data_IF_563948311393
#
_entry.id   IF_563948311393
#
_cell.length_a   1.000
_cell.length_b   1.000
_cell.length_c   1.000
_cell.angle_alpha   90.00
_cell.angle_beta   90.00
_cell.angle_gamma   90.00
#
_symmetry.space_group_name_H-M   'P 1'
#
loop_
_entity.id
_entity.type
_entity.pdbx_description
1 polymer ?
#
# COMPACT_ATOMS: atom_id res chain seq x y z
N UNK A 1 5.49 -1.63 -10.76
CA UNK A 1 5.26 -0.37 -10.29
C UNK A 1 7.01 0.24 -10.01
N UNK A 2 6.99 0.95 -10.55
CA UNK A 2 8.43 2.15 -10.29
C UNK A 2 8.61 3.43 -9.30
N UNK A 3 9.12 3.05 -8.36
CA UNK A 3 8.42 3.98 -6.88
C UNK A 3 7.04 4.58 -7.13
N UNK A 4 7.84 5.38 -6.72
CA UNK A 4 6.13 6.65 -6.47
C UNK A 4 5.41 6.60 -8.15
N UNK A 5 6.55 6.69 -9.19
CA UNK A 5 6.51 7.60 -10.38
C UNK A 5 5.43 6.31 -11.13
N UNK A 6 5.43 4.93 -11.15
CA UNK A 6 4.64 4.50 -11.04
C UNK A 6 2.90 5.10 -11.49
N UNK A 7 2.46 5.42 -10.37
CA UNK A 7 1.36 6.32 -10.12
C UNK A 7 1.05 7.77 -11.13
N UNK A 8 2.30 7.58 -12.58
CA UNK A 8 1.30 8.45 -13.09
C UNK A 8 1.19 7.54 -14.33
N UNK A 9 1.44 6.40 -14.57
CA UNK A 9 1.02 5.39 -15.67
C UNK A 9 -0.58 5.28 -15.59
N UNK A 10 -1.89 5.96 -16.40
CA UNK A 10 -3.34 5.51 -16.61
C UNK A 10 -3.50 4.37 -16.51
N UNK A 11 -2.70 3.30 -17.27
CA UNK A 11 -2.88 2.13 -17.04
C UNK A 11 -2.42 1.09 -16.12
N UNK A 12 -1.36 1.44 -15.42
CA UNK A 12 -0.91 0.40 -14.28
C UNK A 12 -1.74 0.90 -13.19
N UNK A 13 -2.34 2.01 -13.13
CA UNK A 13 -3.13 2.02 -12.18
C UNK A 13 -4.64 1.39 -12.10
N UNK A 14 -4.89 0.56 -13.08
CA UNK A 14 -5.77 0.52 -13.17
C UNK A 14 -6.05 -1.29 -12.72
N UNK A 15 -4.55 -1.58 -12.38
CA UNK A 15 -4.33 -2.56 -11.73
C UNK A 15 -3.54 -2.65 -10.24
N UNK A 16 -3.10 -1.60 -9.64
CA UNK A 16 -2.27 -1.69 -9.04
C UNK A 16 -2.20 -0.50 -7.96
N UNK A 17 -3.36 0.31 -8.06
CA UNK A 17 -4.01 1.41 -7.56
C UNK A 17 -3.74 1.87 -6.00
N UNK A 18 -3.83 0.40 -5.82
CA UNK A 18 -4.19 -0.03 -3.78
C UNK A 18 -3.22 -0.68 -3.70
N UNK A 19 -2.30 -0.55 -2.36
CA UNK A 19 -1.86 -1.44 -1.78
C UNK A 19 -2.16 -2.36 -0.94
N UNK A 20 -1.98 -4.04 -0.28
CA UNK A 20 -2.32 -4.59 0.93
C UNK A 20 -1.02 -5.05 1.41
N UNK A 21 -1.32 -4.69 3.04
CA UNK A 21 0.14 -5.65 3.82
C UNK A 21 -0.02 -6.58 3.34
N UNK A 22 1.07 -8.01 2.78
CA UNK A 22 1.17 -9.50 2.71
C UNK A 22 1.65 -9.83 3.84
N UNK A 23 1.05 -11.03 4.05
CA UNK A 23 1.17 -11.73 5.36
C UNK A 23 1.92 -13.28 4.83
N UNK A 24 2.17 -14.33 5.57
CA UNK A 24 2.07 -15.57 5.56
C UNK A 24 0.23 -16.02 5.89
N UNK A 25 0.14 -16.94 4.84
CA UNK A 25 -1.23 -17.37 5.30
C UNK A 25 -1.37 -17.81 6.42
N UNK A 26 -0.10 -19.26 6.82
CA UNK A 26 -0.03 -19.53 7.89
C UNK A 26 -0.70 -18.90 8.93
N UNK A 27 0.67 -17.92 9.17
CA UNK A 27 0.71 -16.66 10.63
C UNK A 27 -0.90 -16.10 10.14
N UNK A 28 -0.96 -15.50 9.59
CA UNK A 28 -2.52 -14.68 9.26
C UNK A 28 -3.94 -15.50 9.67
N UNK A 29 -3.64 -17.06 9.43
CA UNK A 29 -4.69 -17.71 9.54
C UNK A 29 -4.70 -18.23 11.77
N UNK A 30 -3.70 -17.91 12.14
CA UNK A 30 -3.28 -18.40 13.17
C UNK A 30 -3.97 -17.10 13.61
N UNK A 31 -3.38 -15.20 13.73
CA UNK A 31 -4.05 -14.85 14.14
C UNK A 31 -5.89 -14.44 13.83
N UNK A 32 -6.32 -15.24 13.07
CA UNK A 32 -7.95 -15.42 12.61
C UNK A 32 -7.93 -14.44 11.80
N UNK A 33 -7.08 -13.45 10.78
CA UNK A 33 -7.26 -13.18 9.67
C UNK A 33 -7.67 -14.07 8.42
N UNK A 34 -8.59 -13.35 7.61
CA UNK A 34 -8.99 -13.54 6.75
C UNK A 34 -8.31 -12.73 5.06
N UNK A 35 -8.06 -12.71 4.14
CA UNK A 35 -7.96 -11.69 3.07
C UNK A 35 -8.92 -10.46 3.50
N UNK A 36 -8.55 -9.65 3.03
CA UNK A 36 -9.52 -8.08 3.04
C UNK A 36 -9.63 -7.97 4.54
N UNK A 37 -9.68 -8.45 5.31
CA UNK A 37 -9.42 -7.90 6.80
C UNK A 37 -8.71 -6.68 6.92
N UNK A 38 -9.88 -6.05 7.75
CA UNK A 38 -8.50 -5.04 8.73
C UNK A 38 -7.70 -5.00 9.47
N UNK A 39 -6.40 -4.60 9.30
CA UNK A 39 -5.43 -4.54 10.83
C UNK A 39 -4.75 -3.47 10.81
N UNK A 40 -4.98 -2.95 11.95
CA UNK A 40 -3.77 -1.87 13.06
C UNK A 40 -2.19 -2.71 13.04
N UNK A 41 -1.78 -1.70 11.85
CA UNK A 41 0.08 -2.51 12.19
C UNK A 41 0.61 -1.59 12.95
N UNK A 42 1.62 -1.73 14.08
CA UNK A 42 2.24 -0.48 14.99
C UNK A 42 3.62 -1.00 15.28
N UNK A 43 4.60 0.10 15.27
CA UNK A 43 5.69 0.18 15.88
C UNK A 43 6.04 1.09 16.72
N UNK A 44 7.25 1.41 17.28
CA UNK A 44 7.23 1.72 18.54
C UNK A 44 7.36 3.33 18.19
N UNK A 45 6.56 4.17 16.85
CA UNK A 45 6.93 5.08 16.03
C UNK A 45 5.34 5.61 15.77
N UNK A 46 4.16 4.89 15.70
CA UNK A 46 3.07 5.29 15.13
C UNK A 46 2.56 3.75 15.03
N UNK A 47 1.39 3.85 13.79
CA UNK A 47 0.59 3.08 13.91
C UNK A 47 -0.16 3.12 12.29
N UNK A 48 -0.54 2.41 11.33
CA UNK A 48 -1.29 2.12 10.13
C UNK A 48 -2.25 1.40 10.03
N UNK A 49 -3.48 2.06 9.74
CA UNK A 49 -4.74 0.94 10.02
C UNK A 49 -4.50 0.81 8.38
N UNK A 50 -4.68 -0.72 7.89
CA UNK A 50 -4.75 -0.92 6.20
C UNK A 50 -5.27 -2.34 6.32
N UNK A 51 -5.31 -2.79 4.73
CA UNK A 51 -5.80 -4.17 4.94
C UNK A 51 -5.21 -4.99 4.48
N UNK A 52 -4.95 -6.84 5.11
CA UNK A 52 -4.51 -7.77 4.62
C UNK A 52 -4.42 -8.49 3.48
N UNK A 53 -3.41 -9.25 2.64
CA UNK A 53 -3.78 -10.16 2.13
C UNK A 53 -2.66 -11.58 2.28
N UNK A 54 -3.26 -12.49 2.27
CA UNK A 54 -2.47 -13.95 3.13
C UNK A 54 -2.09 -14.34 1.76
N UNK A 55 -0.76 -14.43 1.50
CA UNK A 55 0.22 -15.74 0.69
C UNK A 55 0.94 -16.57 1.17
N UNK A 56 0.76 -17.69 0.73
CA UNK A 56 1.95 -19.18 1.08
C UNK A 56 3.32 -18.37 0.48
N UNK A 57 3.77 -17.60 -0.26
CA UNK A 57 5.09 -17.39 -0.74
C UNK A 57 5.78 -16.36 0.53
N UNK A 58 5.08 -15.51 1.33
CA UNK A 58 5.66 -14.72 2.37
C UNK A 58 6.54 -15.52 3.27
N UNK A 59 7.40 -15.07 3.80
CA UNK A 59 7.93 -15.93 4.97
C UNK A 59 7.10 -15.30 6.44
N UNK A 60 6.79 -16.90 7.11
CA UNK A 60 5.90 -16.98 8.45
C UNK A 60 6.03 -15.73 8.93
N UNK A 61 6.78 -15.08 9.46
CA UNK A 61 7.40 -14.08 10.39
C UNK A 61 7.73 -12.39 9.67
N UNK A 62 7.66 -12.60 8.49
CA UNK A 62 7.62 -11.31 7.79
C UNK A 62 6.32 -11.02 6.95
N UNK A 63 6.48 -9.22 6.90
CA UNK A 63 5.32 -9.18 6.03
C UNK A 63 5.63 -7.91 4.78
N UNK A 64 4.97 -7.45 4.13
CA UNK A 64 5.55 -6.83 3.10
C UNK A 64 4.35 -6.26 2.13
N UNK A 65 4.51 -5.38 1.40
CA UNK A 65 4.08 -4.51 0.54
C UNK A 65 4.40 -3.56 -0.25
N UNK A 66 4.17 -3.06 -1.22
CA UNK A 66 4.24 -2.19 -2.07
C UNK A 66 4.83 -0.81 -1.72
N UNK A 67 5.77 0.07 -1.71
CA UNK A 67 6.15 1.13 -1.51
C UNK A 67 5.34 2.09 -2.37
N UNK A 68 5.39 3.11 -1.77
CA UNK A 68 4.69 4.74 -2.95
C UNK A 68 3.66 4.32 -3.38
N UNK A 69 2.52 3.68 -3.13
CA UNK A 69 1.15 3.52 -3.55
C UNK A 69 0.29 4.91 -3.06
N UNK A 70 0.15 4.42 -1.63
CA UNK A 70 -0.37 5.25 -1.05
C UNK A 70 -0.21 6.63 -0.92
N UNK A 71 -1.02 7.70 -1.33
CA UNK A 71 -0.69 9.19 -1.38
C UNK A 71 -1.69 10.45 -0.68
N UNK A 72 -1.40 11.53 -0.49
CA UNK A 72 -2.11 12.64 0.36
C UNK A 72 -3.26 12.83 -0.70
N UNK A 73 -4.87 12.81 -0.42
CA UNK A 73 -5.38 13.23 -1.50
C UNK A 73 -5.48 14.95 -1.85
N UNK A 74 -5.36 15.18 -2.89
CA UNK A 74 -5.21 16.32 -3.84
C UNK A 74 -3.97 16.59 -4.54
N UNK A 75 -2.74 15.74 -3.99
CA UNK A 75 -1.32 15.25 -4.58
C UNK A 75 -1.90 14.53 -6.10
N UNK A 76 -0.98 14.87 -7.38
CA UNK A 76 -0.73 14.09 -8.19
C UNK A 76 -1.74 14.23 -9.24
N UNK A 77 -2.96 15.05 -9.09
CA UNK A 77 -4.11 15.43 -10.19
C UNK A 77 -4.96 14.24 -9.81
N UNK A 78 -4.97 13.32 -8.53
CA UNK A 78 -6.20 12.01 -9.03
C UNK A 78 -7.12 13.03 -8.26
N UNK A 79 -8.42 11.95 -8.82
CA UNK A 79 -9.66 12.36 -7.94
C UNK A 79 -9.29 12.44 -6.78
N UNK A 80 -9.99 13.25 -6.04
CA UNK A 80 -10.38 12.98 -4.10
C UNK A 80 -10.55 11.66 -3.20
N UNK A 81 -11.37 10.99 -4.83
CA UNK A 81 -11.72 9.29 -3.88
C UNK A 81 -10.76 8.47 -4.84
N UNK A 82 -9.90 8.51 -5.28
CA UNK A 82 -9.24 7.62 -6.13
C UNK A 82 -8.65 6.84 -4.76
N UNK A 83 -8.42 5.52 -5.40
CA UNK A 83 -8.26 4.26 -4.02
C UNK A 83 -6.68 4.54 -3.27
N UNK A 84 -5.90 5.29 -4.69
CA UNK A 84 -4.19 5.75 -3.87
C UNK A 84 -4.48 6.40 -2.80
N UNK A 85 -6.05 6.85 -2.58
CA UNK A 85 -5.79 7.96 -0.92
C UNK A 85 -6.92 7.35 -0.06
N UNK A 86 -7.55 6.52 -0.69
CA UNK A 86 -8.74 5.97 0.52
C UNK A 86 -8.19 4.66 0.98
N UNK A 87 -8.03 3.87 0.23
CA UNK A 87 -7.15 2.58 0.90
C UNK A 87 -5.34 2.25 0.32
N UNK A 88 -5.18 3.25 -0.45
CA UNK A 88 -3.29 3.16 -0.61
C UNK A 88 -2.67 4.01 1.05
N UNK A 89 -1.91 3.16 1.99
CA UNK A 89 -1.15 3.70 3.09
C UNK A 89 0.73 3.25 2.42
N UNK A 90 1.12 3.79 3.56
CA UNK A 90 2.66 4.00 3.45
C UNK A 90 3.58 3.27 4.63
N UNK A 91 3.81 2.14 5.06
CA UNK A 91 4.94 2.10 5.72
C UNK A 91 5.86 2.85 6.46
N UNK A 92 6.38 4.11 6.05
CA UNK A 92 7.10 4.97 6.30
C UNK A 92 6.67 5.76 7.51
N UNK A 93 5.07 5.95 7.69
CA UNK A 93 4.93 6.00 8.92
C UNK A 93 5.03 5.40 10.22
N UNK A 94 5.31 4.53 10.20
CA UNK A 94 6.47 3.09 11.13
C UNK A 94 7.43 3.00 11.06
N UNK A 95 8.22 3.43 10.54
CA UNK A 95 10.00 4.13 10.16
C UNK A 95 10.49 4.72 11.14
N UNK A 96 10.96 4.17 11.90
CA UNK A 96 12.31 5.93 12.48
C UNK A 96 13.10 6.30 11.46
N UNK A 97 13.48 7.47 11.14
CA UNK A 97 14.42 7.87 10.90
C UNK A 97 15.85 8.06 12.79
N UNK A 98 15.64 7.91 13.14
CA UNK A 98 15.82 7.69 14.11
C UNK A 98 16.50 6.83 15.33
N UNK A 99 17.80 6.48 15.72
CA UNK A 99 17.78 5.43 17.26
C UNK A 99 17.08 5.85 18.07
N UNK A 100 16.69 4.80 19.43
CA UNK A 100 16.44 5.30 20.67
C UNK A 100 17.08 6.40 21.27
N UNK A 101 16.86 7.50 22.02
CA UNK A 101 17.29 8.24 22.83
C UNK A 101 18.79 7.71 23.75
N UNK A 102 19.93 8.51 23.86
CA UNK A 102 20.91 7.31 24.57
C UNK A 102 21.14 8.61 25.96
N UNK A 103 21.80 8.77 26.39
CA UNK A 103 22.19 9.33 27.90
C UNK A 103 22.52 10.53 27.06
N UNK A 104 21.85 11.99 27.88
CA UNK A 104 21.63 13.29 27.33
C UNK A 104 21.02 13.98 26.48
N UNK A 105 20.01 13.10 26.00
CA UNK A 105 18.79 13.62 25.04
C UNK A 105 18.95 13.39 23.53
N UNK A 106 20.55 12.48 23.63
CA UNK A 106 21.06 12.92 21.95
C UNK A 106 20.31 11.66 21.03
N UNK A 107 19.88 12.15 19.55
CA UNK A 107 19.40 10.83 19.10
C UNK A 107 20.51 10.63 17.69
N UNK A 108 21.04 9.74 17.48
CA UNK A 108 21.64 9.02 16.24
C UNK A 108 20.85 8.58 15.24
N UNK A 109 21.06 9.14 13.93
CA UNK A 109 20.47 8.88 12.74
C UNK A 109 20.60 7.27 12.91
N UNK A 110 19.36 6.65 11.97
CA UNK A 110 18.86 5.32 12.11
C UNK A 110 19.53 4.83 10.60
N UNK A 111 20.93 4.79 10.56
CA UNK A 111 21.63 4.68 9.18
C UNK A 111 22.87 3.47 9.41
N UNK A 112 23.50 3.29 8.83
CA UNK A 112 25.01 2.57 8.48
C UNK A 112 26.02 3.70 8.76
N UNK A 113 26.91 3.58 10.18
CA UNK A 113 27.57 4.53 10.39
C UNK A 113 28.98 5.27 9.75
N UNK A 114 28.99 4.08 8.36
CA UNK A 114 30.17 3.46 7.03
C UNK A 114 29.46 4.14 6.09
N UNK A 115 28.75 3.96 5.58
CA UNK A 115 28.03 4.22 4.44
C UNK A 115 26.66 5.39 4.41
N UNK A 116 26.01 6.03 5.57
CA UNK A 116 24.74 6.46 5.92
C UNK A 116 23.92 6.01 5.17
N UNK A 117 23.89 4.71 4.59
CA UNK A 117 22.35 3.95 4.06
C UNK A 117 21.32 3.91 5.63
N UNK A 118 20.35 3.79 4.80
CA UNK A 118 19.02 3.89 6.12
C UNK A 118 18.57 2.30 6.25
N UNK A 119 18.70 2.35 7.52
CA UNK A 119 18.60 1.05 8.18
C UNK A 119 16.80 0.64 8.04
N UNK A 120 16.46 0.40 7.20
CA UNK A 120 14.88 0.33 7.61
C UNK A 120 14.52 -1.09 7.47
N UNK A 121 15.37 -2.28 7.06
CA UNK A 121 14.57 -3.83 7.31
C UNK A 121 15.17 -4.44 8.13
N UNK A 122 15.22 -3.53 9.42
CA UNK A 122 15.50 -4.11 11.05
C UNK A 122 14.02 -3.66 11.50
N UNK A 123 12.80 -3.01 11.15
CA UNK A 123 11.28 -2.55 11.80
C UNK A 123 10.95 -3.68 12.24
N UNK A 124 10.64 -3.84 13.24
CA UNK A 124 9.36 -4.93 14.07
C UNK A 124 8.55 -4.15 13.68
N UNK A 125 7.20 -5.12 13.92
CA UNK A 125 5.80 -4.46 13.82
C UNK A 125 5.08 -5.20 14.25
N UNK A 126 3.95 -5.08 15.19
CA UNK A 126 3.00 -5.51 15.70
C UNK A 126 1.91 -5.12 14.96
N UNK A 127 0.63 -6.67 14.66
CA UNK A 127 -0.12 -6.78 14.01
C UNK A 127 -1.18 -7.04 14.77
N UNK A 128 -2.61 -6.61 14.67
CA UNK A 128 -3.69 -6.67 15.64
C UNK A 128 -4.59 -6.87 14.53
N UNK A 129 -5.93 -7.67 14.97
CA UNK A 129 -6.98 -7.75 14.13
C UNK A 129 -8.04 -6.02 14.34
N UNK A 130 -8.02 -5.27 13.34
CA UNK A 130 -9.39 -4.31 13.72
C UNK A 130 -10.24 -4.09 12.82
N UNK A 131 -11.39 -2.84 13.14
CA UNK A 131 -12.55 -2.65 12.27
C UNK A 131 -12.22 -1.52 11.22
N UNK A 132 -12.57 -1.16 10.02
CA UNK A 132 -12.54 -0.41 9.03
C UNK A 132 -12.36 1.05 9.79
N UNK A 133 -11.93 2.50 9.84
CA UNK A 133 -12.14 3.30 9.70
C UNK A 133 -13.81 3.60 9.19
N UNK A 134 -14.56 4.73 9.46
CA UNK A 134 -15.75 5.01 9.90
C UNK A 134 -15.81 5.38 8.13
N UNK A 135 -14.75 6.05 7.51
CA UNK A 135 -14.89 5.77 5.76
C UNK A 135 -14.35 4.60 4.95
N UNK A 136 -14.21 3.33 5.90
CA UNK A 136 -13.15 2.57 5.10
C UNK A 136 -12.13 2.48 4.44
N UNK A 137 -11.36 3.42 4.82
CA UNK A 137 -9.98 4.43 4.69
C UNK A 137 -8.80 3.27 5.46
N UNK A 138 -7.91 3.56 4.52
CA UNK A 138 -6.70 3.38 5.52
C UNK A 138 -6.04 4.73 5.93
N UNK A 139 -5.01 4.72 7.54
CA UNK A 139 -5.01 5.54 7.74
C UNK A 139 -3.34 5.64 8.34
N UNK A 140 -2.52 6.58 8.72
CA UNK A 140 -3.08 7.61 8.82
C UNK A 140 -3.39 8.74 7.54
N UNK A 141 -4.72 9.20 7.64
CA UNK A 141 -5.70 10.18 6.90
C UNK A 141 -5.01 11.88 7.14
N UNK A 142 -4.72 12.26 6.02
CA UNK A 142 -4.64 13.75 6.28
C UNK A 142 -5.51 14.19 5.25
N UNK A 143 -5.72 15.88 5.80
CA UNK A 143 -6.66 16.56 5.18
C UNK A 143 -6.04 16.96 3.31
N UNK A 144 -7.40 16.88 2.16
CA UNK A 144 -6.79 17.23 1.07
C UNK A 144 -6.30 18.21 0.41
N UNK A 145 -4.90 18.32 -0.09
CA UNK A 145 -3.93 19.25 -0.22
C UNK A 145 -4.30 20.27 -1.29
N UNK A 146 -4.61 21.55 -1.28
CA UNK A 146 -5.23 22.26 -2.46
C UNK A 146 -4.13 22.22 -3.88
N UNK A 147 -4.46 21.37 -5.02
CA UNK A 147 -3.45 21.61 -6.21
C UNK A 147 -4.56 21.99 -6.98
N UNK A 148 -3.72 23.08 -7.76
CA UNK A 148 -3.74 24.23 -8.82
C UNK A 148 -3.77 22.90 -10.05
N UNK A 149 -4.70 22.55 -10.21
CA UNK A 149 -4.80 21.62 -11.83
C UNK A 149 -5.93 22.21 -12.08
N UNK A 150 -5.61 22.43 -13.51
CA UNK A 150 -6.85 22.37 -14.53
C UNK A 150 -6.87 21.67 -15.14
N UNK A 151 -8.68 21.37 -14.50
CA UNK A 151 -9.00 19.91 -14.87
C UNK A 151 -8.98 19.71 -16.44
N UNK A 152 -8.24 18.83 -16.87
CA UNK A 152 -8.51 18.59 -18.68
C UNK A 152 -9.21 17.57 -18.52
N UNK A 153 -10.28 17.76 -19.53
CA UNK A 153 -11.53 16.68 -20.07
C UNK A 153 -10.57 15.79 -20.96
N UNK A 154 -9.92 14.78 -20.41
CA UNK A 154 -9.36 13.62 -20.87
C UNK A 154 -10.41 12.57 -20.59
N UNK A 155 -11.92 12.64 -21.88
CA UNK A 155 -12.32 11.28 -21.36
C UNK A 155 -12.23 9.87 -22.27
N UNK A 156 -10.67 9.88 -22.28
CA UNK A 156 -9.99 8.79 -23.03
C UNK A 156 -9.11 8.24 -22.35
N UNK A 157 -9.62 7.16 -21.25
CA UNK A 157 -8.88 6.07 -20.73
C UNK A 157 -9.79 5.07 -22.12
N UNK A 158 -8.48 4.53 -22.20
CA UNK A 158 -8.60 3.57 -23.77
C UNK A 158 -9.34 2.40 -23.24
N UNK A 159 -10.41 2.04 -24.11
CA UNK A 159 -11.87 1.16 -23.76
C UNK A 159 -10.97 0.03 -24.90
N UNK A 160 -10.11 0.03 -24.97
CA UNK A 160 -9.14 -1.18 -25.87
C UNK A 160 -8.77 -2.35 -24.85
N UNK A 161 -9.57 -2.95 -24.95
CA UNK A 161 -9.41 -4.67 -25.02
C UNK A 161 -10.36 -5.33 -24.67
N UNK A 162 -11.88 -5.04 -23.98
CA UNK A 162 -12.78 -5.89 -23.51
C UNK A 162 -14.01 -6.02 -24.76
N UNK A 163 -14.20 -5.15 -25.59
CA UNK A 163 -15.04 -5.47 -26.83
C UNK A 163 -15.07 -6.55 -27.99
N UNK A 164 -13.47 -7.07 -27.73
CA UNK A 164 -13.43 -7.81 -28.92
C UNK A 164 -13.45 -9.71 -28.60
N UNK A 165 -13.78 -10.16 -27.51
CA UNK A 165 -13.99 -11.62 -27.48
C UNK A 165 -14.90 -12.11 -26.38
N UNK A 166 -16.09 -11.16 -26.34
CA UNK A 166 -17.25 -12.21 -25.91
C UNK A 166 -18.54 -11.92 -26.65
N UNK A 167 -18.01 -12.55 -28.01
CA UNK A 167 -19.44 -14.09 -28.66
C UNK A 167 -19.30 -14.89 -28.63
N UNK A 168 -19.35 -15.95 -28.07
CA UNK A 168 -18.96 -17.40 -28.92
C UNK A 168 -18.05 -18.33 -28.12
N UNK A 169 -18.08 -18.55 -26.83
CA UNK A 169 -17.18 -19.55 -26.19
C UNK A 169 -17.55 -20.56 -25.55
N UNK A 170 -17.53 -21.82 -25.71
CA UNK A 170 -18.05 -23.07 -25.35
C UNK A 170 -17.96 -23.19 -23.45
N UNK A 171 -18.82 -23.40 -22.57
CA UNK A 171 -18.70 -23.89 -21.70
C UNK A 171 -17.58 -24.78 -21.33
N UNK A 172 -17.10 -24.43 -20.15
CA UNK A 172 -15.25 -25.41 -19.77
C UNK A 172 -14.19 -24.61 -20.52
N UNK A 173 -14.26 -23.52 -20.88
CA UNK A 173 -12.65 -23.04 -21.79
C UNK A 173 -12.30 -22.09 -20.72
N UNK A 174 -11.10 -22.93 -20.17
CA UNK A 174 -9.64 -22.40 -19.27
C UNK A 174 -8.57 -22.06 -20.22
N UNK A 175 -8.99 -20.10 -19.94
CA UNK A 175 -7.93 -19.30 -20.65
C UNK A 175 -6.46 -19.27 -19.90
N UNK A 176 -5.34 -19.59 -19.88
CA UNK A 176 -4.21 -19.00 -19.67
C UNK A 176 -3.62 -17.64 -20.37
N UNK A 177 -4.24 -16.62 -19.80
CA UNK A 177 -3.51 -16.07 -19.56
C UNK A 177 -2.35 -15.42 -19.01
N UNK A 178 -1.13 -15.55 -19.71
CA UNK A 178 0.43 -15.10 -19.24
C UNK A 178 0.79 -14.17 -19.65
N UNK A 179 0.88 -13.33 -19.00
CA UNK A 179 1.55 -11.91 -19.35
C UNK A 179 2.99 -11.38 -17.69
#
# INVERSE_FOLDING_TARGET
MYHSWGSQNAWLRQISNANKLYMNRKRGTELGLKDDDWIEVSSHIGKVLCQVKLMSGCQVDTVWTWNAIGKRAGAWGLNKESPEFRKGFLLNHLISALLPEKEGGFHYSNSDPITGQAAWYDLKVHIQKAKPSNNQRSEPYFLPISANIKESKCNLILKYFLETFVTDLPSGTIKNLVY
#
